data_IF_396488169589
#
_entry.id   IF_396488169589
#
_cell.length_a   1.000
_cell.length_b   1.000
_cell.length_c   1.000
_cell.angle_alpha   90.00
_cell.angle_beta   90.00
_cell.angle_gamma   90.00
#
_symmetry.space_group_name_H-M   'P 1'
#
loop_
_entity.id
_entity.type
_entity.pdbx_description
1 polymer ?
#
# COMPACT_ATOMS: atom_id res chain seq x y z
N UNK A 1 8.85 -2.58 -9.44
CA UNK A 1 10.29 -1.28 -9.98
C UNK A 1 10.58 -1.62 -11.56
N UNK A 2 10.78 -3.18 -11.95
CA UNK A 2 10.62 -3.22 -13.30
C UNK A 2 9.92 -2.65 -14.37
N UNK A 3 8.68 -2.60 -13.77
CA UNK A 3 7.98 -1.80 -14.37
C UNK A 3 8.12 -0.49 -15.09
N UNK A 4 8.78 -0.04 -13.73
CA UNK A 4 9.02 2.01 -13.92
C UNK A 4 10.73 1.89 -14.99
N UNK A 5 11.49 0.79 -14.45
CA UNK A 5 12.72 0.86 -14.87
C UNK A 5 12.44 0.44 -16.56
N UNK A 6 11.73 -0.24 -17.07
CA UNK A 6 10.90 -0.60 -18.30
C UNK A 6 10.73 0.87 -19.06
N UNK A 7 10.28 1.42 -18.56
CA UNK A 7 9.35 2.90 -18.67
C UNK A 7 10.31 4.31 -19.14
N UNK A 8 12.10 3.60 -18.58
CA UNK A 8 12.87 4.71 -18.42
C UNK A 8 13.02 5.11 -17.33
N UNK A 9 12.53 5.08 -16.22
CA UNK A 9 12.80 5.66 -14.91
C UNK A 9 13.53 5.13 -13.95
N UNK A 10 14.03 6.01 -13.31
CA UNK A 10 14.90 5.70 -12.13
C UNK A 10 14.17 5.75 -11.04
N UNK A 11 14.34 5.05 -10.18
CA UNK A 11 13.92 4.57 -9.12
C UNK A 11 13.82 4.69 -7.80
N UNK A 12 13.86 5.41 -6.48
CA UNK A 12 14.77 5.43 -5.72
C UNK A 12 13.63 5.39 -4.43
N UNK A 13 13.91 4.19 -3.62
CA UNK A 13 12.93 4.16 -2.81
C UNK A 13 13.21 4.53 -1.19
N UNK A 14 12.72 5.22 -0.73
CA UNK A 14 12.54 5.25 1.09
C UNK A 14 14.12 4.68 2.10
N UNK A 15 14.52 5.53 2.23
CA UNK A 15 15.78 4.26 2.78
C UNK A 15 14.64 3.96 4.21
N UNK A 16 14.09 4.25 4.92
CA UNK A 16 13.16 4.68 6.61
C UNK A 16 11.95 3.74 5.79
N UNK A 17 10.85 2.63 6.80
CA UNK A 17 9.31 2.95 6.41
C UNK A 17 9.21 3.85 6.68
N UNK A 18 8.01 4.70 5.67
CA UNK A 18 7.16 5.90 6.13
C UNK A 18 5.89 5.76 6.25
N UNK A 19 5.16 6.23 6.97
CA UNK A 19 3.97 5.72 6.82
C UNK A 19 2.73 7.54 6.22
N UNK A 20 2.25 7.19 5.45
CA UNK A 20 1.39 8.13 4.75
C UNK A 20 -0.13 8.49 5.86
N UNK A 21 -0.20 8.07 6.93
CA UNK A 21 -1.20 7.88 7.81
C UNK A 21 -2.97 7.86 7.82
N UNK A 22 -2.85 7.28 6.67
CA UNK A 22 -5.08 7.58 6.43
C UNK A 22 -5.38 6.86 8.02
N UNK A 23 -5.13 5.79 8.53
CA UNK A 23 -6.01 5.14 9.48
C UNK A 23 -5.66 6.03 10.55
N UNK A 24 -4.22 7.07 11.22
CA UNK A 24 -4.70 7.82 12.50
C UNK A 24 -5.57 9.45 11.77
N UNK A 25 -5.78 9.37 10.70
CA UNK A 25 -6.49 10.69 9.98
C UNK A 25 -8.06 9.86 10.08
N UNK A 26 -8.48 8.84 9.83
CA UNK A 26 -9.71 8.23 9.74
C UNK A 26 -10.37 7.79 11.01
N UNK A 27 -9.06 7.73 12.09
CA UNK A 27 -9.67 7.35 13.76
C UNK A 27 -9.89 8.44 14.04
N UNK A 28 -9.53 9.77 13.86
CA UNK A 28 -9.45 10.76 14.20
C UNK A 28 -8.42 11.64 15.71
N UNK A 29 -7.29 10.61 15.12
CA UNK A 29 -5.84 10.99 16.04
C UNK A 29 -5.35 11.72 15.24
N UNK A 30 -5.70 12.97 14.85
CA UNK A 30 -5.09 14.04 14.09
C UNK A 30 -3.20 14.54 14.95
N UNK A 31 -3.75 14.42 15.93
CA UNK A 31 -2.31 15.01 16.06
C UNK A 31 -0.85 13.64 16.25
N UNK A 32 -1.19 12.24 16.31
CA UNK A 32 -0.36 11.21 15.62
C UNK A 32 -0.54 11.22 13.68
N UNK A 33 -1.34 11.42 13.18
CA UNK A 33 -1.30 11.39 11.89
C UNK A 33 -0.68 12.91 11.75
N UNK A 34 -0.47 14.19 12.02
CA UNK A 34 0.97 15.14 11.33
C UNK A 34 1.89 14.44 12.04
N UNK A 35 1.98 14.16 13.31
CA UNK A 35 3.42 13.73 13.38
C UNK A 35 4.04 12.65 12.26
N UNK A 36 3.52 11.51 12.10
CA UNK A 36 3.66 10.81 11.30
C UNK A 36 3.53 10.98 9.37
N UNK A 37 2.75 12.27 9.21
CA UNK A 37 2.83 12.92 8.03
C UNK A 37 4.03 13.98 7.63
N UNK A 38 4.58 14.65 9.33
CA UNK A 38 5.80 15.52 9.01
C UNK A 38 7.17 14.82 8.55
N UNK A 39 7.20 13.84 9.05
CA UNK A 39 8.24 12.85 9.24
C UNK A 39 8.57 12.48 7.81
N UNK A 40 6.88 11.94 7.04
CA UNK A 40 6.91 11.54 5.52
C UNK A 40 7.47 12.52 4.97
N UNK A 41 6.89 13.67 4.87
CA UNK A 41 6.91 15.15 4.28
C UNK A 41 8.20 15.30 4.00
N UNK A 42 9.10 15.28 5.42
CA UNK A 42 10.76 16.02 5.17
C UNK A 42 11.67 15.08 4.60
N UNK A 43 11.05 13.72 4.68
CA UNK A 43 11.98 12.87 4.15
C UNK A 43 12.06 12.90 2.40
N UNK A 44 10.64 13.51 1.85
CA UNK A 44 10.55 13.69 0.78
C UNK A 44 11.10 14.80 -0.03
N UNK A 45 10.93 15.64 0.88
CA UNK A 45 11.31 17.20 0.40
C UNK A 45 12.61 17.43 0.00
N UNK A 46 13.67 17.00 -0.32
CA UNK A 46 14.60 16.96 -1.36
C UNK A 46 14.54 16.34 -2.62
N UNK A 47 13.37 14.90 -2.48
CA UNK A 47 13.44 14.48 -4.07
C UNK A 47 12.30 15.41 -5.04
N UNK A 48 11.36 15.86 -4.16
CA UNK A 48 10.55 17.27 -4.78
C UNK A 48 10.60 18.63 -4.68
N UNK A 49 11.88 18.71 -3.87
CA UNK A 49 12.19 20.09 -4.67
C UNK A 49 13.07 19.91 -5.94
N UNK A 50 13.51 19.23 -6.13
CA UNK A 50 14.20 18.97 -7.49
C UNK A 50 13.60 18.20 -8.59
N UNK A 51 12.34 18.86 -7.86
CA UNK A 51 11.42 18.12 -9.57
C UNK A 51 10.69 17.11 -9.38
N UNK A 52 11.40 16.06 -8.33
CA UNK A 52 10.77 13.96 -8.46
C UNK A 52 9.63 14.05 -8.45
N UNK A 53 8.82 12.97 -9.36
CA UNK A 53 7.75 12.52 -8.41
C UNK A 53 7.48 11.53 -7.57
N UNK A 54 6.25 11.19 -6.71
CA UNK A 54 6.29 10.28 -5.96
C UNK A 54 5.03 9.46 -6.40
N UNK A 55 5.21 8.02 -6.82
CA UNK A 55 4.72 7.41 -7.50
C UNK A 55 3.55 6.36 -5.97
N UNK A 56 2.59 6.86 -5.87
CA UNK A 56 1.87 5.57 -5.29
C UNK A 56 0.84 4.95 -5.49
N UNK A 57 1.46 3.66 -5.06
CA UNK A 57 0.61 2.38 -5.07
C UNK A 57 -0.61 1.99 -4.38
N UNK A 58 -0.84 2.88 -3.49
CA UNK A 58 -1.67 2.54 -2.64
C UNK A 58 -2.84 3.54 -2.70
N UNK A 59 -3.96 3.52 -3.47
CA UNK A 59 -4.92 5.02 -3.72
C UNK A 59 -5.26 5.52 -2.16
N UNK A 60 -5.21 4.97 -1.29
CA UNK A 60 -5.56 5.29 0.05
C UNK A 60 -4.33 6.52 0.64
N UNK A 61 -3.25 6.01 0.24
CA UNK A 61 -1.47 7.03 0.64
C UNK A 61 -1.73 7.83 -0.38
N UNK A 62 -2.26 7.87 -1.35
CA UNK A 62 -2.13 8.46 -2.41
C UNK A 62 -2.84 9.86 -2.43
N UNK A 63 -4.22 9.81 -1.76
CA UNK A 63 -5.28 10.67 -1.52
C UNK A 63 -5.05 11.17 -0.43
N UNK A 64 -3.95 10.79 0.58
CA UNK A 64 -3.97 11.48 1.40
C UNK A 64 -2.64 12.57 1.35
N UNK A 65 -1.87 12.59 0.57
CA UNK A 65 -0.80 13.45 -0.17
C UNK A 65 -1.87 14.17 -0.80
N UNK A 66 -2.89 13.79 -2.11
CA UNK A 66 -3.41 14.87 -2.78
C UNK A 66 -4.12 15.54 -2.22
N UNK A 67 -5.37 15.10 -0.94
CA UNK A 67 -5.93 15.86 -0.40
C UNK A 67 -5.36 16.23 0.89
N UNK A 68 -6.09 15.03 1.68
CA UNK A 68 -5.65 15.24 3.26
C UNK A 68 -4.71 16.11 3.69
N UNK A 69 -3.88 15.61 3.46
CA UNK A 69 -2.16 16.26 4.46
C UNK A 69 -2.27 17.97 4.29
N UNK A 70 -3.26 18.49 2.78
CA UNK A 70 -3.32 19.98 2.77
C UNK A 70 -4.22 20.62 3.58
N UNK A 71 -5.70 19.86 3.92
CA UNK A 71 -6.15 20.25 5.21
C UNK A 71 -5.73 19.94 6.36
N UNK A 72 -5.12 19.45 6.76
CA UNK A 72 -4.22 19.08 8.18
C UNK A 72 -3.35 19.96 8.42
N UNK A 73 -2.53 20.43 6.81
CA UNK A 73 -1.60 21.72 7.51
C UNK A 73 -1.58 22.56 6.33
N UNK A 74 -2.89 23.27 6.85
CA UNK A 74 -3.27 24.76 6.40
C UNK A 74 -1.93 25.93 6.30
N UNK A 75 -1.43 25.50 5.42
CA UNK A 75 -0.09 26.69 5.06
C UNK A 75 1.20 26.55 4.91
N UNK A 76 1.35 24.71 5.28
CA UNK A 76 2.66 24.44 5.26
C UNK A 76 3.39 23.79 3.74
N UNK A 77 4.37 24.79 3.09
CA UNK A 77 4.23 24.57 1.50
C UNK A 77 4.70 23.48 1.34
N UNK A 78 5.64 22.78 2.22
CA UNK A 78 6.18 21.68 2.51
C UNK A 78 5.21 20.17 2.25
N UNK A 79 4.11 20.57 2.99
CA UNK A 79 3.01 19.77 2.67
C UNK A 79 2.47 19.61 1.43
N UNK A 80 2.24 20.73 0.77
CA UNK A 80 1.30 21.30 -0.25
C UNK A 80 2.12 20.81 -1.74
N UNK A 81 3.43 20.63 -1.24
CA UNK A 81 4.27 20.19 -2.68
C UNK A 81 3.84 18.75 -3.00
N UNK A 82 3.83 17.89 -2.14
CA UNK A 82 3.78 16.26 -2.57
C UNK A 82 1.93 15.87 -3.36
N UNK A 83 1.00 17.41 -2.77
CA UNK A 83 -0.25 16.92 -3.79
C UNK A 83 -0.16 17.07 -5.48
N UNK A 84 0.97 17.97 -5.79
CA UNK A 84 1.13 18.67 -6.82
C UNK A 84 2.19 17.20 -7.95
N UNK A 85 3.04 16.81 -7.06
CA UNK A 85 4.12 15.75 -7.47
C UNK A 85 3.44 14.38 -6.62
N UNK A 86 2.55 14.18 -6.24
CA UNK A 86 2.00 12.57 -6.02
C UNK A 86 1.22 11.86 -7.35
N UNK A 87 1.74 11.00 -8.14
CA UNK A 87 1.34 10.15 -8.49
C UNK A 87 0.54 8.95 -8.52
N UNK A 88 -0.33 8.69 -9.25
CA UNK A 88 -0.99 7.17 -9.33
C UNK A 88 0.11 6.55 -10.17
N UNK A 89 0.63 5.26 -9.81
CA UNK A 89 1.44 4.77 -11.19
C UNK A 89 0.80 4.35 -12.96
N UNK A 90 -0.58 4.91 -13.05
CA UNK A 90 -0.97 4.99 -14.36
C UNK A 90 -1.09 5.77 -14.58
N UNK A 91 -1.14 7.59 -13.87
CA UNK A 91 -0.74 9.14 -14.40
C UNK A 91 0.69 8.86 -14.51
N UNK A 92 1.67 8.33 -14.13
CA UNK A 92 2.77 8.29 -14.53
C UNK A 92 2.92 7.80 -15.79
N UNK A 93 2.86 6.65 -15.90
CA UNK A 93 2.93 5.68 -16.98
C UNK A 93 2.11 6.16 -18.47
N UNK A 94 0.48 6.97 -18.34
CA UNK A 94 0.53 7.65 -18.88
C UNK A 94 0.97 9.25 -19.56
N UNK A 95 0.71 9.51 -18.14
CA UNK A 95 1.05 11.16 -18.80
C UNK A 95 2.25 11.77 -18.38
N UNK A 96 3.27 11.33 -17.34
CA UNK A 96 4.71 11.51 -17.39
C UNK A 96 5.59 10.92 -18.15
N UNK A 97 5.36 9.70 -19.01
CA UNK A 97 6.69 8.88 -19.83
C UNK A 97 6.09 8.96 -21.50
N UNK A 98 6.23 10.15 -21.89
CA UNK A 98 6.26 9.77 -23.15
C UNK A 98 6.46 9.00 -24.15
N UNK A 99 5.46 8.24 -24.72
CA UNK A 99 6.38 7.19 -25.82
C UNK A 99 5.97 6.14 -24.97
N UNK A 100 5.94 5.89 -23.88
CA UNK A 100 5.81 4.45 -22.92
C UNK A 100 4.90 3.58 -23.73
N UNK A 101 4.60 2.81 -24.02
CA UNK A 101 4.41 1.62 -24.40
C UNK A 101 3.87 0.56 -23.34
N UNK A 102 3.10 0.43 -23.03
CA UNK A 102 3.26 -0.84 -21.48
C UNK A 102 3.14 -2.47 -22.74
N UNK A 103 3.31 -3.08 -21.58
CA UNK A 103 3.83 -4.04 -22.25
C UNK A 103 2.10 -5.01 -22.42
N UNK A 104 2.28 -6.33 -23.70
CA UNK A 104 0.58 -6.69 -23.93
C UNK A 104 1.27 -7.92 -23.61
N UNK A 105 0.43 -8.75 -23.42
CA UNK A 105 0.37 -10.37 -23.18
C UNK A 105 0.12 -11.01 -24.44
N UNK A 106 0.66 -11.95 -24.89
CA UNK A 106 0.28 -12.85 -26.26
C UNK A 106 -1.17 -13.13 -26.51
N UNK A 107 -2.10 -13.53 -25.29
CA UNK A 107 -3.56 -13.26 -26.06
C UNK A 107 -4.17 -11.75 -26.00
N UNK A 108 -4.82 -11.54 -26.78
CA UNK A 108 -4.68 -10.03 -27.08
C UNK A 108 -6.05 -9.95 -26.74
N UNK A 109 -6.96 -9.99 -25.79
CA UNK A 109 -8.30 -9.79 -24.95
C UNK A 109 -8.45 -10.43 -23.62
N UNK A 110 -7.40 -9.67 -22.73
CA UNK A 110 -7.83 -10.20 -21.60
C UNK A 110 -8.68 -9.65 -20.97
N UNK A 111 -10.42 -10.29 -19.94
CA UNK A 111 -10.92 -9.14 -19.10
C UNK A 111 -10.31 -9.35 -17.83
N UNK A 112 -10.46 -7.98 -17.74
CA UNK A 112 -10.01 -8.02 -15.90
C UNK A 112 -10.85 -7.14 -14.71
N UNK A 113 -12.17 -7.44 -14.35
CA UNK A 113 -12.43 -7.19 -13.81
C UNK A 113 -11.93 -5.86 -12.44
N UNK A 114 -12.27 -4.67 -12.19
CA UNK A 114 -11.76 -3.76 -11.62
C UNK A 114 -12.62 -3.76 -10.91
N UNK A 115 -11.71 -3.71 -8.88
CA UNK A 115 -12.10 -2.83 -8.02
C UNK A 115 -12.07 -1.76 -7.91
N UNK A 116 -12.46 -0.38 -8.26
CA UNK A 116 -11.63 0.91 -8.18
C UNK A 116 -11.81 1.13 -6.63
N UNK A 117 -10.84 1.67 -6.07
CA UNK A 117 -10.55 1.97 -4.79
C UNK A 117 -11.26 3.13 -4.14
N UNK A 118 -11.83 3.00 -3.22
CA UNK A 118 -12.93 4.49 -2.69
C UNK A 118 -12.25 5.33 -2.43
N UNK A 119 -11.27 5.83 -2.37
CA UNK A 119 -10.30 7.09 -2.36
C UNK A 119 -9.84 7.35 -3.84
N UNK A 120 -9.91 6.49 -4.70
CA UNK A 120 -9.60 6.55 -6.20
C UNK A 120 -10.36 7.19 -7.41
N UNK A 121 -11.62 6.61 -6.74
CA UNK A 121 -12.86 7.01 -6.62
C UNK A 121 -13.43 8.51 -6.30
N UNK A 122 -12.76 9.25 -5.09
CA UNK A 122 -13.45 10.37 -4.71
C UNK A 122 -12.08 11.14 -4.64
N UNK A 123 -10.92 11.05 -5.42
CA UNK A 123 -9.96 11.91 -5.04
C UNK A 123 -8.90 11.98 -6.29
N UNK A 124 -9.13 10.68 -6.93
CA UNK A 124 -7.68 10.26 -7.67
C UNK A 124 -8.28 9.89 -9.29
N UNK A 125 -9.21 9.73 -9.64
CA UNK A 125 -10.04 9.34 -11.20
C UNK A 125 -9.53 8.04 -11.35
N UNK A 126 -10.30 7.68 -12.64
CA UNK A 126 -9.71 6.07 -13.21
C UNK A 126 -9.26 6.36 -14.63
N UNK A 127 -9.50 8.02 -15.71
CA UNK A 127 -9.35 7.69 -16.74
C UNK A 127 -7.62 7.47 -16.86
N UNK A 128 -6.86 7.42 -16.11
CA UNK A 128 -5.72 7.35 -16.46
C UNK A 128 -4.93 5.76 -16.52
N UNK A 129 -6.01 4.89 -15.10
CA UNK A 129 -6.03 3.55 -15.69
C UNK A 129 -6.81 2.78 -16.68
N UNK A 130 -7.62 3.54 -16.88
CA UNK A 130 -8.50 3.17 -18.54
C UNK A 130 -7.70 3.05 -19.31
N UNK A 131 -6.87 4.41 -19.81
CA UNK A 131 -6.47 4.64 -20.84
C UNK A 131 -5.10 3.06 -21.05
N UNK A 132 -4.18 3.31 -19.48
CA UNK A 132 -2.97 2.37 -19.24
C UNK A 132 -3.56 0.96 -19.84
N UNK A 133 -4.54 0.38 -19.16
CA UNK A 133 -5.17 -1.04 -19.29
C UNK A 133 -5.51 -1.08 -20.79
N UNK A 134 -6.14 -0.29 -21.66
CA UNK A 134 -6.62 -0.26 -22.86
C UNK A 134 -5.40 -0.26 -23.85
N UNK A 135 -4.80 0.52 -23.64
CA UNK A 135 -3.08 0.58 -24.09
C UNK A 135 -2.19 -0.89 -24.19
N UNK A 136 -2.35 -1.68 -23.13
CA UNK A 136 -2.19 -3.09 -23.30
C UNK A 136 -2.49 -3.80 -23.12
N UNK A 137 -4.19 -3.90 -24.07
CA UNK A 137 -4.62 -4.69 -25.11
C UNK A 137 -5.63 -5.63 -23.45
N UNK A 138 -6.11 -4.88 -22.57
CA UNK A 138 -6.83 -5.69 -21.48
C UNK A 138 -8.22 -4.93 -21.71
N UNK A 139 -9.15 -5.33 -21.65
CA UNK A 139 -10.93 -5.19 -21.65
C UNK A 139 -10.88 -5.03 -20.31
N UNK A 140 -11.29 -3.72 -19.75
CA UNK A 140 -11.36 -3.11 -18.39
C UNK A 140 -12.76 -2.80 -18.40
N UNK A 141 -13.80 -3.48 -18.17
CA UNK A 141 -14.99 -2.88 -17.72
C UNK A 141 -14.90 -1.58 -16.60
N UNK A 142 -15.58 -0.77 -16.50
CA UNK A 142 -15.70 0.35 -15.33
C UNK A 142 -16.09 -0.15 -14.07
N UNK A 143 -15.63 0.10 -13.20
CA UNK A 143 -15.59 -0.57 -12.11
C UNK A 143 -17.31 -0.35 -11.38
N UNK A 144 -18.33 -1.34 -10.80
CA UNK A 144 -19.06 -0.95 -10.39
C UNK A 144 -19.47 -0.23 -9.46
N UNK A 145 -20.34 0.55 -9.05
CA UNK A 145 -20.03 1.77 -7.25
C UNK A 145 -19.88 1.10 -6.12
N UNK A 146 -18.80 0.58 -5.44
CA UNK A 146 -19.36 0.03 -4.17
C UNK A 146 -18.07 -0.20 -3.72
N UNK A 147 -17.59 -0.12 -2.30
CA UNK A 147 -16.81 -0.19 -1.38
C UNK A 147 -16.55 -1.13 -0.94
N UNK A 148 -15.35 -1.88 -0.79
CA UNK A 148 -14.20 -3.51 -0.05
C UNK A 148 -15.30 -3.69 1.42
N UNK A 149 -15.24 -2.48 2.22
CA UNK A 149 -16.22 -2.56 3.31
C UNK A 149 -14.90 -2.55 4.36
N UNK A 150 -13.52 -2.72 4.21
CA UNK A 150 -12.73 -2.69 4.83
C UNK A 150 -12.62 -1.46 5.92
N UNK A 151 -12.12 -0.53 4.52
CA UNK A 151 -12.43 1.19 5.18
C UNK A 151 -11.01 1.44 5.91
N UNK A 152 -9.61 1.31 5.43
CA UNK A 152 -8.80 1.42 6.67
C UNK A 152 -8.92 0.11 8.11
N UNK A 153 -8.67 0.53 9.18
CA UNK A 153 -8.74 -0.38 9.95
C UNK A 153 -10.12 -1.10 10.32
N UNK A 154 -11.44 -0.02 10.14
CA UNK A 154 -12.93 -0.18 9.94
C UNK A 154 -13.41 -1.75 10.62
N UNK A 155 -12.88 -2.79 8.81
CA UNK A 155 -13.78 -4.36 9.48
C UNK A 155 -12.55 -5.01 10.34
N UNK A 156 -11.49 -4.72 11.00
CA UNK A 156 -10.68 -5.11 11.88
C UNK A 156 -11.11 -5.09 13.53
N UNK A 157 -11.62 -3.72 13.51
CA UNK A 157 -11.99 -3.63 14.84
C UNK A 157 -12.95 -4.41 15.10
N UNK A 158 -13.41 -4.47 16.23
CA UNK A 158 -13.72 -5.21 17.28
C UNK A 158 -15.45 -5.23 16.99
N UNK A 159 -16.66 -6.07 16.32
CA UNK A 159 -18.13 -5.92 15.91
C UNK A 159 -18.04 -4.86 15.20
N UNK A 160 -17.43 -4.96 13.92
CA UNK A 160 -17.53 -4.45 12.64
C UNK A 160 -17.38 -4.87 11.32
N UNK A 161 -17.07 -6.72 11.88
CA UNK A 161 -16.91 -7.68 10.76
C UNK A 161 -18.23 -7.85 9.66
N UNK A 162 -19.49 -7.87 10.64
CA UNK A 162 -20.64 -8.05 10.01
C UNK A 162 -21.22 -6.94 8.64
N UNK A 163 -21.10 -5.43 9.30
CA UNK A 163 -20.89 -4.07 8.59
C UNK A 163 -20.17 -4.33 7.56
N UNK A 164 -18.78 -4.66 7.56
CA UNK A 164 -17.57 -4.91 6.62
C UNK A 164 -18.18 -5.57 5.59
N UNK A 165 -18.20 -6.81 6.22
CA UNK A 165 -19.06 -8.34 4.69
C UNK A 165 -20.44 -7.14 4.53
N UNK A 166 -20.81 -6.81 4.95
CA UNK A 166 -22.01 -6.56 4.29
C UNK A 166 -22.00 -5.69 3.54
N UNK A 167 -21.07 -4.61 3.49
CA UNK A 167 -20.72 -3.72 2.26
C UNK A 167 -19.82 -4.43 0.92
N UNK A 168 -19.09 -5.49 1.32
CA UNK A 168 -18.90 -6.19 0.48
C UNK A 168 -19.68 -7.18 -0.68
N UNK A 169 -20.78 -7.38 0.28
CA UNK A 169 -21.74 -8.24 -0.80
C UNK A 169 -22.48 -7.58 -1.24
N UNK A 170 -22.59 -6.30 -1.40
CA UNK A 170 -23.37 -4.97 -1.92
C UNK A 170 -23.32 -5.23 -3.62
N UNK A 171 -22.43 -5.66 -3.95
CA UNK A 171 -21.90 -5.22 -5.31
C UNK A 171 -20.51 -6.24 -5.56
N UNK A 172 -19.05 -6.03 -4.77
CA UNK A 172 -18.44 -6.95 -4.87
C UNK A 172 -18.25 -7.94 -4.99
N UNK A 173 -18.66 -9.09 -3.38
CA UNK A 173 -18.79 -10.23 -3.87
C UNK A 173 -19.31 -11.45 -5.03
N UNK A 174 -20.66 -10.67 -5.44
CA UNK A 174 -21.59 -11.00 -5.68
C UNK A 174 -21.12 -11.23 -7.43
N UNK A 175 -20.50 -10.04 -7.80
CA UNK A 175 -19.71 -9.71 -8.82
C UNK A 175 -18.99 -11.08 -8.95
N UNK A 176 -17.97 -11.01 -8.14
CA UNK A 176 -16.72 -11.48 -8.32
C UNK A 176 -17.26 -13.09 -8.55
N UNK A 177 -18.18 -13.91 -7.80
CA UNK A 177 -18.49 -15.03 -8.29
C UNK A 177 -19.36 -15.34 -9.11
N UNK A 178 -19.76 -13.96 -9.61
CA UNK A 178 -20.37 -14.49 -11.23
C UNK A 178 -19.07 -13.99 -12.61
N UNK A 179 -17.88 -14.36 -12.25
CA UNK A 179 -16.60 -14.78 -12.92
C UNK A 179 -16.33 -15.78 -13.06
N UNK A 180 -15.73 -16.17 -14.49
CA UNK A 180 -15.33 -17.48 -14.63
C UNK A 180 -14.20 -17.52 -13.95
N UNK A 181 -13.80 -18.88 -13.49
CA UNK A 181 -12.79 -19.15 -11.77
C UNK A 181 -11.39 -18.94 -12.56
N UNK A 182 -11.07 -18.68 -14.05
CA UNK A 182 -9.84 -17.71 -14.46
C UNK A 182 -9.79 -16.46 -14.29
N UNK A 183 -11.03 -15.46 -14.42
CA UNK A 183 -10.66 -14.48 -14.45
C UNK A 183 -9.70 -13.86 -13.61
N UNK A 184 -8.93 -12.31 -14.33
CA UNK A 184 -8.49 -11.75 -13.06
C UNK A 184 -8.84 -11.01 -12.60
N UNK A 185 -9.02 -10.53 -11.13
CA UNK A 185 -9.42 -9.88 -10.66
C UNK A 185 -8.24 -8.28 -10.48
N UNK A 186 -8.48 -7.24 -10.91
CA UNK A 186 -7.94 -6.16 -10.34
C UNK A 186 -7.79 -5.28 -8.82
N UNK A 187 -7.16 -5.01 -8.14
CA UNK A 187 -7.24 -4.17 -7.44
C UNK A 187 -6.29 -3.54 -6.46
N UNK A 188 -5.94 -2.43 -6.59
CA UNK A 188 -4.30 -1.69 -6.33
C UNK A 188 -4.28 -1.70 -4.89
N UNK A 189 -5.44 -1.17 -4.05
CA UNK A 189 -5.49 -0.60 -2.62
C UNK A 189 -5.51 -2.30 -2.14
N UNK A 190 -4.51 -1.89 -0.89
CA UNK A 190 -4.19 -3.20 0.10
C UNK A 190 -5.47 -3.94 0.34
N UNK A 191 -6.25 -3.21 1.07
CA UNK A 191 -8.13 -3.28 1.74
C UNK A 191 -8.42 -4.04 0.65
N UNK A 192 -8.92 -3.58 -0.62
CA UNK A 192 -9.73 -4.39 -1.68
C UNK A 192 -9.44 -5.68 -1.54
N UNK A 193 -8.00 -5.84 -2.00
CA UNK A 193 -7.23 -7.57 -2.13
C UNK A 193 -7.11 -7.98 -0.58
N UNK A 194 -7.25 -7.54 0.22
CA UNK A 194 -7.30 -8.13 1.83
C UNK A 194 -8.87 -8.57 1.46
N UNK A 195 -9.76 -7.83 1.27
CA UNK A 195 -10.93 -8.10 1.84
C UNK A 195 -11.57 -9.54 0.57
N UNK A 196 -11.17 -9.16 -1.01
CA UNK A 196 -10.83 -10.57 -1.93
C UNK A 196 -10.54 -11.55 -1.47
N UNK A 197 -9.89 -11.52 -1.11
CA UNK A 197 -8.95 -12.81 0.21
C UNK A 197 -9.68 -13.58 1.18
N UNK A 198 -9.58 -12.87 1.88
CA UNK A 198 -10.94 -13.25 3.17
C UNK A 198 -11.77 -13.56 3.16
N UNK A 199 -13.10 -12.91 2.09
CA UNK A 199 -14.24 -13.02 2.08
C UNK A 199 -14.21 -14.29 1.21
N UNK A 200 -15.31 -14.70 1.06
CA UNK A 200 -15.70 -15.56 -0.26
C UNK A 200 -16.40 -14.65 -1.45
N UNK A 201 -15.09 -14.63 -2.21
CA UNK A 201 -14.54 -14.57 -3.62
C UNK A 201 -15.24 -15.06 -4.76
N UNK A 202 -15.57 -16.28 -4.50
CA UNK A 202 -15.67 -17.52 -5.49
C UNK A 202 -14.28 -17.93 -5.90
N UNK A 203 -13.19 -17.54 -5.43
CA UNK A 203 -12.14 -18.02 -5.18
C UNK A 203 -10.96 -17.47 -5.91
N UNK A 204 -11.35 -16.20 -5.87
CA UNK A 204 -10.79 -15.34 -6.83
C UNK A 204 -9.60 -14.27 -6.27
N UNK A 205 -8.71 -14.42 -6.77
CA UNK A 205 -7.24 -13.43 -5.59
C UNK A 205 -7.75 -12.26 -6.70
N UNK A 206 -7.30 -11.07 -6.04
CA UNK A 206 -7.10 -9.90 -7.21
C UNK A 206 -5.74 -9.41 -6.67
N UNK A 207 -4.40 -8.67 -7.66
CA UNK A 207 -3.46 -8.36 -7.79
C UNK A 207 -3.41 -6.90 -8.41
N UNK A 208 -2.23 -6.09 -7.98
CA UNK A 208 -1.79 -4.75 -8.16
C UNK A 208 -1.85 -4.71 -9.84
N UNK A 209 -2.36 -2.94 -10.27
CA UNK A 209 -2.02 -2.85 -11.67
C UNK A 209 -0.48 -3.03 -12.12
N UNK A 210 1.01 -2.53 -11.22
CA UNK A 210 1.77 -3.15 -11.65
C UNK A 210 1.95 -4.68 -11.41
N UNK A 211 1.49 -5.31 -10.92
CA UNK A 211 1.77 -6.85 -11.12
C UNK A 211 1.08 -7.78 -12.60
N UNK A 212 -0.15 -6.86 -12.63
CA UNK A 212 -0.79 -7.14 -14.23
C UNK A 212 0.02 -6.68 -15.34
N UNK A 213 0.63 -5.92 -14.94
CA UNK A 213 1.59 -5.27 -16.39
C UNK A 213 2.74 -5.85 -16.76
N UNK A 214 3.16 -6.04 -14.98
CA UNK A 214 4.89 -6.58 -14.96
C UNK A 214 4.55 -8.23 -15.35
N UNK A 215 3.68 -8.59 -15.38
CA UNK A 215 3.38 -10.44 -15.92
C UNK A 215 3.85 -10.04 -17.40
N UNK A 216 3.96 -9.29 -18.22
CA UNK A 216 3.98 -8.90 -19.70
C UNK A 216 5.70 -8.53 -19.74
N UNK A 217 6.08 -8.59 -19.32
CA UNK A 217 7.22 -8.11 -19.34
C UNK A 217 8.07 -9.06 -19.86
N UNK A 218 9.02 -8.63 -20.94
CA UNK A 218 10.10 -9.99 -21.28
C UNK A 218 11.01 -10.33 -20.36
N UNK A 219 11.24 -11.84 -20.34
CA UNK A 219 11.81 -12.07 -18.85
C UNK A 219 11.26 -12.47 -17.56
N UNK A 220 10.34 -11.84 -17.57
CA UNK A 220 9.53 -12.04 -16.01
C UNK A 220 9.24 -13.36 -15.19
N UNK A 221 9.82 -13.24 -14.55
CA UNK A 221 9.79 -14.27 -13.33
C UNK A 221 8.46 -14.48 -12.38
N UNK A 222 7.37 -13.61 -12.32
CA UNK A 222 6.42 -12.76 -12.04
C UNK A 222 5.33 -14.45 -12.29
N UNK A 223 5.47 -15.26 -10.96
CA UNK A 223 4.53 -16.72 -11.35
C UNK A 223 3.35 -15.87 -11.12
N UNK A 224 2.41 -15.52 -12.12
CA UNK A 224 0.81 -15.22 -11.51
C UNK A 224 0.24 -14.26 -12.92
N UNK A 225 -0.64 -14.27 -13.40
CA UNK A 225 -0.79 -13.70 -14.53
C UNK A 225 -0.58 -12.30 -15.58
N UNK A 226 -0.27 -12.98 -16.62
CA UNK A 226 -0.30 -11.74 -17.56
C UNK A 226 -1.74 -12.71 -18.72
N UNK A 227 -2.39 -13.05 -18.26
CA UNK A 227 -3.88 -12.47 -17.73
C UNK A 227 -4.57 -13.82 -17.23
N UNK A 228 -4.40 -14.64 -16.16
CA UNK A 228 -4.96 -15.31 -15.09
C UNK A 228 -4.67 -15.89 -14.35
N UNK A 229 -5.24 -16.00 -12.80
CA UNK A 229 -4.98 -15.81 -11.65
C UNK A 229 -4.26 -16.99 -11.46
N UNK A 230 -2.93 -17.34 -11.10
CA UNK A 230 -2.58 -18.66 -10.09
C UNK A 230 -2.88 -18.69 -8.88
N UNK A 231 -3.56 -19.64 -8.19
CA UNK A 231 -3.47 -19.46 -6.60
C UNK A 231 -2.08 -19.72 -5.82
N UNK A 232 -1.91 -18.81 -5.00
CA UNK A 232 -0.54 -19.23 -3.95
C UNK A 232 0.68 -18.14 -4.30
N UNK A 233 0.28 -16.67 -5.17
CA UNK A 233 0.96 -15.70 -5.24
C UNK A 233 1.55 -15.08 -3.97
N UNK A 234 0.91 -15.25 -3.11
CA UNK A 234 0.73 -14.67 -1.64
C UNK A 234 2.14 -15.04 -0.45
N UNK A 235 3.16 -14.48 -0.30
CA UNK A 235 3.93 -15.11 0.61
C UNK A 235 2.77 -15.75 1.27
N UNK A 236 3.47 -17.36 1.92
CA UNK A 236 2.83 -17.83 2.87
C UNK A 236 3.09 -17.28 4.11
N UNK A 237 2.42 -17.31 5.10
CA UNK A 237 2.98 -16.65 6.89
C UNK A 237 3.65 -17.31 7.24
N UNK A 238 4.84 -16.64 7.62
CA UNK A 238 6.02 -17.11 8.17
C UNK A 238 5.72 -18.76 8.82
N UNK A 239 6.24 -19.50 8.60
CA UNK A 239 6.45 -21.09 9.51
C UNK A 239 6.54 -20.59 10.77
N UNK A 240 5.97 -21.55 11.95
CA UNK A 240 6.17 -21.30 12.93
C UNK A 240 7.55 -21.26 13.66
N UNK A 241 8.23 -21.56 12.71
CA UNK A 241 9.82 -21.37 13.06
C UNK A 241 10.65 -19.84 12.76
N UNK A 242 9.84 -19.18 11.87
CA UNK A 242 10.23 -17.86 11.41
C UNK A 242 9.61 -16.99 12.23
N UNK A 243 8.45 -17.63 12.87
CA UNK A 243 7.66 -16.78 13.91
C UNK A 243 8.46 -16.63 15.02
N UNK A 244 8.88 -17.88 15.54
CA UNK A 244 9.45 -18.03 16.83
C UNK A 244 11.15 -17.38 16.72
N UNK A 245 11.80 -17.07 15.57
CA UNK A 245 12.91 -16.05 15.77
C UNK A 245 12.58 -15.08 15.79
N UNK A 246 11.60 -14.48 15.13
CA UNK A 246 11.37 -12.95 15.12
C UNK A 246 10.66 -12.23 16.08
N UNK A 247 9.67 -13.30 17.19
CA UNK A 247 9.54 -13.35 18.55
C UNK A 247 11.09 -13.29 19.49
N UNK A 248 11.79 -14.45 19.24
CA UNK A 248 13.17 -14.20 20.15
C UNK A 248 14.23 -13.06 19.82
N UNK A 249 13.98 -12.49 18.77
CA UNK A 249 15.44 -11.56 18.65
C UNK A 249 14.31 -10.10 19.06
N UNK A 250 12.85 -9.84 18.92
CA UNK A 250 12.15 -9.30 19.70
C UNK A 250 12.05 -9.12 21.26
N UNK A 251 12.12 -10.44 21.81
CA UNK A 251 12.35 -11.13 23.18
C UNK A 251 14.16 -10.54 23.35
N UNK A 252 15.09 -10.98 23.06
CA UNK A 252 16.16 -10.03 23.52
C UNK A 252 16.68 -8.86 22.93
N UNK A 253 15.76 -7.99 22.59
CA UNK A 253 16.00 -6.71 22.48
C UNK A 253 15.70 -5.79 23.78
N UNK A 254 14.37 -6.78 24.47
CA UNK A 254 13.76 -6.34 25.54
C UNK A 254 14.84 -6.89 27.01
N UNK A 255 15.03 -7.77 26.86
CA UNK A 255 16.11 -8.66 27.89
C UNK A 255 17.07 -7.85 27.94
N UNK A 256 17.60 -7.50 26.53
CA UNK A 256 19.11 -7.06 26.77
C UNK A 256 19.06 -5.21 27.73
N UNK A 257 18.03 -4.31 27.38
CA UNK A 257 17.38 -3.64 27.63
C UNK A 257 17.34 -3.31 29.03
N UNK A 258 16.14 -4.43 30.15
CA UNK A 258 16.69 -4.63 30.84
C UNK A 258 17.24 -4.78 31.84
N UNK A 259 18.43 -5.57 31.75
CA UNK A 259 19.48 -6.21 32.23
C UNK A 259 20.90 -4.83 32.16
N UNK A 260 20.87 -4.15 30.95
CA UNK A 260 21.52 -2.80 30.94
C UNK A 260 21.28 -2.02 32.25
N UNK A 261 19.93 -2.28 32.36
CA UNK A 261 19.10 -0.80 33.16
C UNK A 261 19.41 -1.35 34.60
N UNK A 262 19.41 -2.53 35.45
CA UNK A 262 19.57 -2.99 35.99
C UNK A 262 20.95 -2.81 36.59
N UNK A 263 21.94 -3.35 35.67
CA UNK A 263 23.41 -3.15 36.09
C UNK A 263 23.88 -1.43 36.21
N UNK A 264 23.05 -0.44 35.41
CA UNK A 264 23.24 0.79 36.12
C UNK A 264 22.48 1.36 37.35
N UNK A 265 21.81 0.75 37.48
CA UNK A 265 20.99 1.16 39.05
C UNK A 265 21.88 0.46 40.32
N UNK A 266 22.32 -0.83 39.98
CA UNK A 266 23.43 -1.11 40.55
C UNK A 266 24.45 -0.59 40.53
N UNK A 267 25.04 0.16 39.90
CA UNK A 267 26.80 0.32 39.55
C UNK A 267 26.11 2.14 40.42
N UNK A 268 25.00 2.65 40.41
CA UNK A 268 24.67 4.13 41.07
C UNK A 268 24.85 3.94 42.29
N UNK A 269 24.28 2.98 42.85
CA UNK A 269 23.80 2.69 44.15
C UNK A 269 25.39 2.25 44.97
N UNK A 270 26.18 1.05 44.37
CA UNK A 270 27.60 1.04 44.74
C UNK A 270 28.14 2.45 44.71
N UNK A 271 28.39 3.21 43.62
CA UNK A 271 28.77 5.10 43.86
C UNK A 271 28.53 5.92 44.91
N UNK A 272 27.32 5.37 45.47
CA UNK A 272 26.86 6.49 46.66
C UNK A 272 27.10 5.70 47.80
N UNK A 273 26.94 4.49 47.93
CA UNK A 273 27.62 3.98 49.13
C UNK A 273 29.28 4.01 49.87
N UNK A 274 30.26 4.62 48.60
CA UNK A 274 31.20 4.66 49.03
C UNK A 274 32.00 6.35 49.27
N UNK A 275 30.26 7.43 48.80
CA UNK A 275 30.97 8.71 49.24
C UNK A 275 30.32 9.02 50.99
N UNK A 276 29.38 7.54 51.60
CA UNK A 276 29.16 7.88 53.11
C UNK A 276 29.93 7.93 53.94
N UNK A 277 31.82 7.22 53.95
CA UNK A 277 32.43 6.79 54.35
C UNK A 277 33.82 7.73 54.92
N UNK A 278 33.65 9.00 54.20
CA UNK A 278 34.65 9.69 54.73
C UNK A 278 34.24 11.56 55.02
N UNK A 279 33.30 11.30 56.10
CA UNK A 279 32.85 12.19 56.80
C UNK A 279 33.28 11.92 58.15
#
# INVERSE_FOLDING_TARGET
MELLEHAGRRVTMPSEPLCCGPTWISTGQLGIAERVLSRTVRHLAGHLQEGGLVVGLEPSCTAVFRSDAGELFPGDRDVRRPAEQTVTLAELLTGHSPGYEPPRGPDRTARAPAQMHCHQHAVLGWDADEELLRRAGVDVEQPASGGCGLAGNFGFERGHLDVSRACAERVLLPRLRSEDAGTVVRADGFSCRTQIHELDSGGHEAVHLAELLASALPDSEVTGSAYGVAPGVRPAPPGRRARALALASAGAAVGGLTAGMVRLVRGMRGMRGMRGMRG
#
